data_IF_953338930823
#
_entry.id   IF_953338930823
#
_cell.length_a   1.000
_cell.length_b   1.000
_cell.length_c   1.000
_cell.angle_alpha   90.00
_cell.angle_beta   90.00
_cell.angle_gamma   90.00
#
_symmetry.space_group_name_H-M   'P 1'
#
loop_
_entity.id
_entity.type
_entity.pdbx_description
1 polymer ?
#
# COMPACT_ATOMS: atom_id res chain seq x y z
N UNK A 1 3.70 -8.79 17.27
CA UNK A 1 3.89 -9.56 16.07
C UNK A 1 3.89 -8.77 15.07
N UNK A 2 4.64 -8.40 14.29
CA UNK A 2 4.73 -6.75 13.53
C UNK A 2 4.33 -7.15 12.22
N UNK A 3 3.74 -7.87 11.45
CA UNK A 3 3.07 -7.74 10.44
C UNK A 3 1.72 -7.89 9.95
N UNK A 4 0.43 -7.96 10.98
CA UNK A 4 -0.61 -7.77 10.64
C UNK A 4 -0.85 -7.02 9.48
N UNK A 5 -0.52 -5.72 9.48
CA UNK A 5 -0.97 -4.86 8.33
C UNK A 5 -0.59 -5.79 7.18
N UNK A 6 0.49 -6.40 6.77
CA UNK A 6 0.66 -6.81 5.41
C UNK A 6 -0.23 -8.34 5.44
N UNK A 7 -0.67 -9.07 6.33
CA UNK A 7 -1.49 -9.87 5.87
C UNK A 7 -2.82 -9.48 5.80
N UNK A 8 -2.97 -8.49 6.20
CA UNK A 8 -4.44 -7.44 5.68
C UNK A 8 -4.29 -7.44 4.31
N UNK A 9 -3.29 -6.59 3.87
CA UNK A 9 -3.34 -5.99 2.34
C UNK A 9 -3.02 -7.38 1.53
N UNK A 10 -2.31 -8.23 2.01
CA UNK A 10 -2.53 -9.74 0.76
C UNK A 10 -3.92 -10.56 1.31
N UNK A 11 -4.22 -10.37 2.53
CA UNK A 11 -5.78 -10.67 2.13
C UNK A 11 -6.88 -9.89 1.44
N UNK A 12 -6.81 -8.60 1.23
CA UNK A 12 -7.19 -7.85 0.15
C UNK A 12 -7.07 -8.19 -1.06
N UNK A 13 -6.09 -8.42 -1.36
CA UNK A 13 -5.12 -8.71 -2.87
C UNK A 13 -5.55 -9.55 -3.34
N UNK A 14 -5.66 -10.97 -2.48
CA UNK A 14 -6.05 -12.05 -2.48
C UNK A 14 -7.38 -12.32 -3.11
N UNK A 15 -8.31 -11.41 -2.18
CA UNK A 15 -9.76 -11.61 -2.18
C UNK A 15 -10.20 -10.89 -4.37
N UNK A 16 -9.71 -10.17 -4.48
CA UNK A 16 -9.97 -9.62 -5.98
C UNK A 16 -8.78 -9.67 -6.82
N UNK A 17 -9.32 -9.20 -8.26
CA UNK A 17 -8.50 -9.10 -9.47
C UNK A 17 -7.46 -7.67 -9.26
N UNK A 18 -5.91 -7.81 -8.67
CA UNK A 18 -5.36 -7.23 -8.92
C UNK A 18 -4.06 -7.22 -9.67
N UNK A 19 -3.68 -5.36 -10.15
CA UNK A 19 -2.14 -5.66 -10.97
C UNK A 19 -1.17 -6.77 -10.32
N UNK A 20 -0.44 -7.02 -11.17
CA UNK A 20 1.04 -8.03 -10.62
C UNK A 20 1.45 -6.85 -9.47
N UNK A 21 2.09 -7.36 -8.16
CA UNK A 21 3.28 -7.18 -7.67
C UNK A 21 4.24 -6.45 -7.99
N UNK A 22 4.26 -5.12 -7.81
CA UNK A 22 6.04 -4.55 -8.30
C UNK A 22 6.35 -3.58 -6.77
N UNK A 23 7.85 -3.48 -7.53
CA UNK A 23 8.59 -3.13 -6.10
C UNK A 23 8.76 -1.41 -6.58
N UNK A 24 8.62 -0.46 -5.99
CA UNK A 24 8.44 1.23 -6.00
C UNK A 24 8.62 1.87 -4.74
N UNK A 25 9.21 3.05 -5.29
CA UNK A 25 9.96 3.53 -3.83
C UNK A 25 10.00 2.77 -2.47
N UNK A 26 10.61 2.02 -2.24
CA UNK A 26 10.73 0.87 -1.05
C UNK A 26 9.65 0.15 -0.67
N UNK A 27 8.85 0.42 -1.54
CA UNK A 27 7.39 -0.66 -0.94
C UNK A 27 7.32 -1.36 -2.38
N UNK A 28 6.29 -2.83 -2.07
CA UNK A 28 5.75 -3.64 -2.76
C UNK A 28 4.13 -2.88 -2.99
N UNK A 29 4.20 -2.51 -4.47
CA UNK A 29 3.00 -1.93 -4.49
C UNK A 29 2.35 -3.04 -6.12
N UNK A 30 0.81 -2.98 -5.55
CA UNK A 30 -0.12 -3.52 -6.81
C UNK A 30 -1.42 -2.01 -6.81
N UNK A 31 -2.40 -2.52 -7.70
CA UNK A 31 -3.39 -1.91 -7.73
C UNK A 31 -4.84 -2.85 -7.62
N UNK A 32 -6.10 -2.34 -7.31
CA UNK A 32 -7.39 -2.94 -7.41
C UNK A 32 -8.14 -2.02 -7.84
N UNK A 33 -9.21 -2.34 -8.12
CA UNK A 33 -10.25 -1.32 -8.64
C UNK A 33 -11.65 -1.80 -7.89
N UNK A 34 -12.17 -0.34 -7.40
CA UNK A 34 -13.22 -0.76 -5.83
C UNK A 34 -13.98 0.08 -6.46
N UNK A 35 -15.45 -0.18 -6.82
CA UNK A 35 -16.35 0.84 -7.23
C UNK A 35 -15.76 1.60 -8.58
N UNK A 36 -15.32 1.26 -8.96
CA UNK A 36 -14.76 1.75 -10.59
C UNK A 36 -13.71 2.74 -9.91
N UNK A 37 -12.87 2.90 -8.76
CA UNK A 37 -11.87 3.55 -8.15
C UNK A 37 -10.25 3.16 -8.25
N UNK A 38 -9.35 3.17 -8.82
CA UNK A 38 -8.45 2.81 -8.43
C UNK A 38 -7.84 2.76 -7.06
N UNK A 39 -7.72 1.74 -6.39
CA UNK A 39 -6.52 1.78 -5.18
C UNK A 39 -5.34 0.95 -5.20
N UNK A 40 -4.41 2.05 -4.31
CA UNK A 40 -3.17 1.31 -4.14
C UNK A 40 -3.21 0.61 -3.01
N UNK A 41 -2.58 -0.57 -2.82
CA UNK A 41 -2.10 -1.51 -2.26
C UNK A 41 -0.50 -0.97 -1.54
N UNK A 42 -0.13 -0.97 -0.71
CA UNK A 42 1.27 -0.69 -0.74
C UNK A 42 1.49 -1.30 0.95
N UNK A 43 2.71 -1.73 0.59
CA UNK A 43 3.71 -2.57 1.54
C UNK A 43 4.83 -2.36 2.03
N UNK A 44 5.01 -0.91 2.71
CA UNK A 44 6.48 -0.94 3.10
C UNK A 44 7.45 -1.58 3.26
N UNK A 45 8.50 -1.35 2.58
CA UNK A 45 9.75 -2.84 2.84
C UNK A 45 10.77 -2.21 3.61
N UNK A 46 10.20 -0.84 4.21
CA UNK A 46 11.02 -0.14 5.19
C UNK A 46 11.55 -0.52 6.35
N UNK A 47 12.01 -0.31 7.54
CA UNK A 47 11.58 -0.27 9.16
C UNK A 47 10.53 0.08 9.45
N UNK A 48 9.81 -0.07 10.58
CA UNK A 48 8.55 0.13 10.55
C UNK A 48 8.25 1.97 11.03
N UNK A 49 9.44 2.20 11.99
CA UNK A 49 9.84 3.60 11.99
C UNK A 49 9.79 4.26 10.82
N UNK A 50 10.31 4.17 9.83
CA UNK A 50 10.81 4.80 8.77
C UNK A 50 9.56 3.99 7.51
N UNK A 51 8.33 4.05 7.77
CA UNK A 51 7.25 3.68 6.89
C UNK A 51 7.01 4.78 6.23
N UNK A 52 7.21 6.14 6.72
CA UNK A 52 7.18 7.47 5.82
C UNK A 52 8.01 7.83 4.44
N UNK A 53 9.25 6.82 4.77
CA UNK A 53 10.00 7.15 3.79
C UNK A 53 9.47 6.74 2.63
N UNK A 54 8.97 5.33 2.34
CA UNK A 54 8.07 4.58 1.26
C UNK A 54 6.86 6.01 0.74
N UNK A 55 5.87 5.79 1.86
CA UNK A 55 4.46 6.15 1.80
C UNK A 55 4.99 7.81 1.10
N UNK A 56 5.72 8.52 1.60
CA UNK A 56 5.91 10.24 1.23
C UNK A 56 5.79 10.21 -0.33
N UNK A 57 7.04 9.34 -0.81
CA UNK A 57 7.79 9.25 -1.88
C UNK A 57 6.46 8.93 -3.03
N UNK A 58 5.29 7.91 -2.57
CA UNK A 58 4.66 7.32 -3.13
C UNK A 58 3.53 8.17 -3.48
N UNK A 59 2.66 8.93 -2.86
CA UNK A 59 1.94 9.48 -2.40
C UNK A 59 2.05 10.89 -3.51
N UNK A 60 3.66 11.49 -3.40
CA UNK A 60 3.44 12.21 -4.66
C UNK A 60 3.69 11.76 -5.88
N UNK A 61 4.08 10.91 -5.76
CA UNK A 61 4.24 9.72 -7.66
C UNK A 61 2.44 10.03 -7.78
N UNK A 62 1.99 8.98 -7.43
CA UNK A 62 0.74 9.43 -7.57
C UNK A 62 -0.26 10.33 -7.46
N UNK A 63 -0.36 11.45 -6.66
CA UNK A 63 -0.93 12.69 -6.34
C UNK A 63 -2.27 12.42 -5.04
N UNK A 64 -1.51 11.47 -4.31
CA UNK A 64 -2.68 11.49 -3.56
C UNK A 64 -2.28 12.00 -2.37
N UNK A 65 -4.02 12.82 -2.03
CA UNK A 65 -3.80 13.45 -0.67
C UNK A 65 -3.76 13.00 0.87
N UNK A 66 -3.37 13.00 2.14
CA UNK A 66 -3.30 12.59 3.16
C UNK A 66 -4.64 12.06 3.54
N UNK A 67 -5.88 12.70 3.00
CA UNK A 67 -7.08 12.30 3.47
C UNK A 67 -7.39 10.94 3.00
N UNK A 68 -6.84 10.66 1.71
CA UNK A 68 -7.20 9.50 0.76
C UNK A 68 -6.19 8.27 1.40
N UNK A 69 -5.43 8.43 2.42
CA UNK A 69 -4.54 7.23 2.81
C UNK A 69 -5.30 6.58 4.09
N UNK A 70 -5.32 5.20 3.92
CA UNK A 70 -5.62 4.41 4.97
C UNK A 70 -4.23 3.70 5.49
N UNK A 71 -3.83 3.74 7.23
CA UNK A 71 -2.77 2.80 7.67
C UNK A 71 -3.43 1.92 8.22
N UNK A 72 -3.14 0.64 8.40
CA UNK A 72 -3.19 -0.78 8.90
C UNK A 72 -1.97 -1.50 9.46
N UNK A 73 -1.99 -1.33 10.86
CA UNK A 73 -1.24 -1.67 11.70
C UNK A 73 -1.55 -1.85 13.15
N UNK A 74 -0.32 -2.97 13.83
CA UNK A 74 -0.81 -3.51 14.98
C UNK A 74 -0.24 -2.48 16.01
#
# INVERSE_FOLDING_TARGET
>A
KHNIGFMVIDAIADSVPHTPWREEQRAEVCSITVDGEKVLLVKPQTFMNLSGESVGPLMRYYKIDPSDVYCIYD
#
